data_IF_819474231602
#
_entry.id   IF_819474231602
#
_cell.length_a   1.000
_cell.length_b   1.000
_cell.length_c   1.000
_cell.angle_alpha   90.00
_cell.angle_beta   90.00
_cell.angle_gamma   90.00
#
_symmetry.space_group_name_H-M   'P 1'
#
loop_
_entity.id
_entity.type
_entity.pdbx_description
1 polymer ?
#
# COMPACT_ATOMS: atom_id res chain seq x y z
N UNK A 1 4.82 8.60 -3.48
CA UNK A 1 4.36 8.62 -2.47
C UNK A 1 5.66 10.10 -2.37
N UNK A 2 4.87 11.05 -1.72
CA UNK A 2 5.26 12.48 -1.24
C UNK A 2 4.34 13.28 0.11
N UNK A 3 5.38 13.40 1.34
CA UNK A 3 4.67 13.51 2.38
C UNK A 3 5.40 13.04 3.76
N UNK A 4 4.86 13.57 5.10
CA UNK A 4 5.72 13.23 6.17
C UNK A 4 5.53 11.40 6.39
N UNK A 5 6.20 11.04 6.65
CA UNK A 5 6.50 9.79 6.96
C UNK A 5 6.65 8.71 6.15
N UNK A 6 6.88 9.21 4.52
CA UNK A 6 7.05 8.55 3.39
C UNK A 6 7.81 7.40 3.34
N UNK A 7 9.33 7.42 4.21
CA UNK A 7 10.30 6.23 4.37
C UNK A 7 9.92 5.09 4.81
N UNK A 8 8.69 5.27 6.18
CA UNK A 8 8.13 4.18 7.15
C UNK A 8 7.33 3.32 5.99
N UNK A 9 6.65 4.41 4.99
CA UNK A 9 5.78 4.03 3.81
C UNK A 9 6.25 3.02 3.11
N UNK A 10 7.54 3.02 3.03
CA UNK A 10 8.33 2.60 1.61
C UNK A 10 8.18 0.76 2.01
N UNK A 11 7.91 0.76 3.32
CA UNK A 11 8.04 -1.07 3.81
C UNK A 11 7.42 -2.07 3.05
N UNK A 12 5.90 -1.26 2.91
CA UNK A 12 4.61 -1.98 2.41
C UNK A 12 4.69 -2.04 0.79
N UNK A 13 5.35 -1.18 -0.13
CA UNK A 13 5.86 -1.32 -1.35
C UNK A 13 6.81 -1.67 -1.71
N UNK A 14 7.88 -2.47 -0.59
CA UNK A 14 8.88 -3.20 -0.74
C UNK A 14 8.67 -4.69 -0.80
N UNK A 15 8.03 -4.55 0.24
CA UNK A 15 7.40 -6.10 0.57
C UNK A 15 6.77 -6.59 -0.71
N UNK A 16 6.09 -5.76 -1.24
CA UNK A 16 5.08 -6.10 -2.38
C UNK A 16 5.72 -6.16 -3.74
N UNK A 17 6.98 -5.44 -3.95
CA UNK A 17 7.56 -5.30 -4.82
C UNK A 17 8.57 -7.18 -4.77
N UNK A 18 9.07 -7.22 -4.07
CA UNK A 18 10.07 -8.35 -3.53
C UNK A 18 9.21 -9.69 -3.09
N UNK A 19 7.83 -9.86 -2.99
CA UNK A 19 6.87 -10.95 -2.99
C UNK A 19 6.73 -10.95 -4.90
N UNK A 20 6.39 -10.12 -5.59
CA UNK A 20 6.24 -9.75 -7.01
C UNK A 20 4.83 -10.36 -6.73
N UNK A 21 3.80 -9.43 -6.02
CA UNK A 21 2.40 -9.19 -5.69
C UNK A 21 2.16 -8.59 -6.58
N UNK A 22 0.27 -9.41 -6.82
CA UNK A 22 -0.38 -8.32 -7.79
C UNK A 22 -1.12 -7.15 -7.30
N UNK A 23 -1.77 -6.34 -8.06
CA UNK A 23 -2.47 -5.63 -6.91
C UNK A 23 -3.57 -6.49 -6.61
N UNK A 24 -4.52 -7.16 -7.27
CA UNK A 24 -5.28 -7.74 -7.08
C UNK A 24 -5.74 -8.41 -5.04
N UNK A 25 -3.92 -9.08 -5.46
CA UNK A 25 -3.20 -9.71 -4.42
C UNK A 25 -3.23 -8.83 -3.28
N UNK A 26 -2.84 -7.65 -3.61
CA UNK A 26 -2.51 -6.30 -2.01
C UNK A 26 -3.64 -5.94 -1.81
N UNK A 27 -4.81 -5.99 -2.26
CA UNK A 27 -5.75 -5.53 -2.70
C UNK A 27 -7.01 -6.11 -1.39
N UNK A 28 -6.54 -7.21 -0.85
CA UNK A 28 -7.06 -8.04 0.19
C UNK A 28 -7.11 -7.65 1.47
N UNK A 29 -5.84 -6.93 1.50
CA UNK A 29 -5.02 -6.63 3.11
C UNK A 29 -5.85 -5.06 3.21
N UNK A 30 -6.44 -5.59 5.07
CA UNK A 30 -6.83 -4.47 5.49
C UNK A 30 -5.90 -3.55 5.90
N UNK A 31 -6.14 -2.52 5.90
CA UNK A 31 -5.21 -1.26 6.69
C UNK A 31 -5.59 -0.53 7.66
N UNK A 32 -4.75 -0.03 9.10
CA UNK A 32 -5.64 0.21 10.19
C UNK A 32 -5.98 1.51 9.72
N UNK A 33 -7.17 2.07 11.05
CA UNK A 33 -8.02 3.32 10.12
C UNK A 33 -8.05 4.24 11.94
N UNK A 34 -7.63 5.41 11.66
CA UNK A 34 -7.23 6.13 10.81
C UNK A 34 -5.36 5.59 10.75
N UNK A 35 -4.74 6.30 9.29
CA UNK A 35 -3.45 6.01 9.39
C UNK A 35 -3.20 6.13 7.97
N UNK A 36 -1.67 7.11 7.86
CA UNK A 36 -1.03 7.46 6.55
C UNK A 36 -0.89 6.20 5.56
N UNK A 37 -1.08 4.48 6.27
CA UNK A 37 -0.67 3.49 5.59
C UNK A 37 -2.13 3.28 4.75
N UNK A 38 -3.21 3.35 5.15
CA UNK A 38 -4.48 3.54 4.26
C UNK A 38 -4.47 3.81 3.04
N UNK A 39 -3.68 5.49 2.62
CA UNK A 39 -3.56 5.78 1.77
C UNK A 39 -2.72 4.97 0.65
N UNK A 40 -1.87 3.82 1.22
CA UNK A 40 -1.21 2.87 0.03
C UNK A 40 -2.30 2.01 -0.32
N UNK A 41 -3.16 1.73 0.85
CA UNK A 41 -4.08 0.28 0.31
C UNK A 41 -5.35 1.61 -0.38
N UNK A 42 -5.85 2.85 -0.34
CA UNK A 42 -6.96 3.26 -1.23
C UNK A 42 -6.09 3.27 -2.83
N UNK A 43 -4.78 3.36 -2.56
CA UNK A 43 -3.91 3.40 -4.06
C UNK A 43 -4.12 2.36 -4.99
N UNK A 44 -4.00 1.40 -4.02
CA UNK A 44 -3.57 -0.71 -4.36
C UNK A 44 -5.04 -0.52 -5.27
N UNK A 45 -6.30 -0.50 -4.28
CA UNK A 45 -8.19 -0.23 -4.64
C UNK A 45 -7.89 -0.07 -6.16
N UNK A 46 -7.67 1.49 -5.87
CA UNK A 46 -7.56 2.37 -7.52
C UNK A 46 -6.86 1.66 -8.60
N UNK A 47 -6.82 1.16 -8.37
CA UNK A 47 -5.65 0.41 -9.37
C UNK A 47 -6.47 -1.11 -9.82
N UNK A 48 -7.40 -1.47 -9.06
CA UNK A 48 -8.12 -2.69 -9.56
C UNK A 48 -9.43 -2.69 -10.81
N UNK A 49 -9.64 -1.64 -11.34
CA UNK A 49 -10.60 -0.99 -11.92
C UNK A 49 -10.07 -0.30 -13.58
#
# INVERSE_FOLDING_TARGET
MVGPWVTEQLAAGYLAVNWEASVDEIAEFVMPHPSLSELFGETILSLTW
#
